data_IF_598960779877
#
_entry.id   IF_598960779877
#
_cell.length_a   1.000
_cell.length_b   1.000
_cell.length_c   1.000
_cell.angle_alpha   90.00
_cell.angle_beta   90.00
_cell.angle_gamma   90.00
#
_symmetry.space_group_name_H-M   'P 1'
#
loop_
_entity.id
_entity.type
_entity.pdbx_description
1 polymer ?
#
# COMPACT_ATOMS: atom_id res chain seq x y z
N UNK A 1 17.64 -1.42 -13.44
CA UNK A 1 16.29 -1.67 -13.40
C UNK A 1 16.02 -2.47 -12.13
N UNK A 2 17.26 -2.45 -10.95
CA UNK A 2 16.78 -3.18 -9.97
C UNK A 2 16.49 -2.10 -8.38
N UNK A 3 17.14 -1.07 -8.90
CA UNK A 3 16.76 -0.12 -8.09
C UNK A 3 15.49 0.96 -8.04
N UNK A 4 14.81 0.85 -9.15
CA UNK A 4 13.26 1.23 -9.37
C UNK A 4 12.10 0.88 -8.28
N UNK A 5 12.13 -0.38 -8.21
CA UNK A 5 10.95 -1.18 -7.18
C UNK A 5 11.60 -0.73 -5.64
N UNK A 6 12.60 -0.74 -5.04
CA UNK A 6 12.17 0.02 -4.00
C UNK A 6 12.44 0.93 -4.02
N UNK A 7 12.87 1.86 -4.54
CA UNK A 7 12.28 3.63 -4.73
C UNK A 7 10.86 3.81 -4.95
N UNK A 8 10.37 3.12 -5.86
CA UNK A 8 8.79 3.51 -5.98
C UNK A 8 8.25 2.75 -4.51
N UNK A 9 8.46 1.93 -4.07
CA UNK A 9 8.09 1.43 -2.57
C UNK A 9 8.25 2.38 -1.44
N UNK A 10 9.41 2.43 -1.39
CA UNK A 10 10.04 3.70 -0.37
C UNK A 10 8.81 4.84 -0.25
N UNK A 11 8.72 5.62 -1.73
CA UNK A 11 7.98 6.50 -1.79
C UNK A 11 6.91 6.37 -1.39
N UNK A 12 5.85 5.39 -2.45
CA UNK A 12 4.79 5.26 -2.03
C UNK A 12 4.48 4.80 -0.48
N UNK A 13 5.18 4.09 0.75
CA UNK A 13 4.69 4.07 1.82
C UNK A 13 5.09 4.71 2.69
N UNK A 14 6.13 5.83 2.23
CA UNK A 14 6.41 7.39 3.06
C UNK A 14 5.01 8.30 2.92
N UNK A 15 4.78 8.77 1.61
CA UNK A 15 3.45 8.84 1.37
C UNK A 15 3.07 8.69 2.08
N UNK A 16 2.06 7.54 2.22
CA UNK A 16 1.16 6.60 2.85
C UNK A 16 1.67 6.93 4.44
N UNK A 17 2.42 7.11 4.85
CA UNK A 17 2.75 6.85 6.07
C UNK A 17 2.61 8.47 6.37
N UNK A 18 3.02 9.25 5.62
CA UNK A 18 2.72 10.66 5.88
C UNK A 18 1.58 11.56 6.07
N UNK A 19 0.14 10.89 5.13
CA UNK A 19 -0.81 10.61 4.85
C UNK A 19 -2.02 10.09 6.11
N UNK A 20 -1.94 9.41 6.04
CA UNK A 20 -2.26 8.51 7.58
C UNK A 20 -1.89 9.42 9.10
N UNK A 21 -0.78 9.88 9.01
CA UNK A 21 -0.14 10.31 10.40
C UNK A 21 -0.77 11.82 10.20
N UNK A 22 -1.03 12.54 9.46
CA UNK A 22 -1.39 13.83 9.06
C UNK A 22 -3.26 13.60 9.73
N UNK A 23 -3.55 12.52 8.61
CA UNK A 23 -5.14 12.51 8.91
C UNK A 23 -5.51 11.53 10.93
N UNK A 24 -4.85 11.23 11.38
CA UNK A 24 -4.67 10.69 12.45
C UNK A 24 -4.70 11.74 13.22
N UNK A 25 -3.91 13.02 13.06
CA UNK A 25 -3.67 14.09 13.87
C UNK A 25 -4.75 15.07 13.75
N UNK A 26 -5.27 15.51 12.36
CA UNK A 26 -6.14 16.85 12.16
C UNK A 26 -7.98 15.74 12.19
N UNK A 27 -7.61 14.35 11.92
CA UNK A 27 -9.25 14.16 11.91
C UNK A 27 -9.58 13.45 13.59
N UNK A 28 -10.26 12.59 13.52
CA UNK A 28 -11.37 12.93 14.87
C UNK A 28 -10.26 12.12 15.96
N UNK A 29 -9.27 11.57 15.75
CA UNK A 29 -8.54 10.96 16.60
C UNK A 29 -8.06 12.29 17.55
N UNK A 30 -7.38 12.96 17.09
CA UNK A 30 -6.47 14.48 17.91
C UNK A 30 -5.57 13.99 18.47
N UNK A 31 -4.52 12.93 17.91
CA UNK A 31 -3.23 12.16 18.19
C UNK A 31 -2.30 13.64 18.50
N UNK A 32 -1.18 12.83 19.27
CA UNK A 32 0.03 13.99 19.28
C UNK A 32 1.20 13.49 18.34
N UNK A 33 1.68 14.72 17.84
CA UNK A 33 2.50 13.87 16.41
C UNK A 33 3.74 12.72 16.56
N UNK A 34 3.85 12.44 17.39
CA UNK A 34 4.88 11.55 18.00
C UNK A 34 3.78 9.89 18.00
N UNK A 35 2.65 9.84 18.69
CA UNK A 35 1.47 9.14 18.88
C UNK A 35 0.85 8.62 17.47
N UNK A 36 0.60 9.70 16.55
CA UNK A 36 -0.06 9.31 15.24
C UNK A 36 0.93 8.74 14.07
N UNK A 37 2.61 9.15 14.53
CA UNK A 37 3.34 8.57 13.52
C UNK A 37 3.41 7.09 14.02
N UNK A 38 3.72 6.84 15.22
CA UNK A 38 3.75 5.55 15.86
C UNK A 38 2.89 4.34 15.55
N UNK A 39 1.29 5.10 15.81
CA UNK A 39 -0.20 4.47 14.88
C UNK A 39 -0.30 4.36 13.60
N UNK A 40 -0.02 5.16 12.87
CA UNK A 40 0.35 4.81 11.44
C UNK A 40 0.90 4.02 10.99
N UNK A 41 2.61 3.81 11.47
CA UNK A 41 3.26 3.17 11.31
C UNK A 41 3.01 1.30 11.90
N UNK A 42 2.46 1.55 12.75
CA UNK A 42 2.35 0.11 13.52
C UNK A 42 0.61 -0.39 13.36
N UNK A 43 0.07 0.31 12.51
CA UNK A 43 -1.62 -0.36 12.29
C UNK A 43 -1.79 -0.79 10.79
N UNK A 44 -0.67 -0.46 9.70
CA UNK A 44 -0.57 -1.05 8.36
C UNK A 44 0.48 -1.21 7.59
N UNK A 45 1.75 -0.95 8.03
CA UNK A 45 3.06 -1.24 7.47
C UNK A 45 3.15 -2.27 6.67
N UNK A 46 2.87 -3.78 7.05
CA UNK A 46 3.28 -5.04 6.96
C UNK A 46 1.90 -5.10 5.15
N UNK A 47 0.56 -4.59 5.61
CA UNK A 47 -0.39 -4.45 4.70
C UNK A 47 0.16 -3.22 3.88
N UNK A 48 0.64 -2.12 3.56
CA UNK A 48 1.09 -1.33 2.58
C UNK A 48 2.56 -1.95 1.66
N UNK A 49 3.29 -2.65 2.55
CA UNK A 49 5.03 -2.86 1.93
C UNK A 49 4.47 -4.66 1.34
N UNK A 50 3.14 -5.14 1.64
CA UNK A 50 2.47 -6.29 0.67
C UNK A 50 1.70 -5.76 -0.87
N UNK A 51 0.83 -4.61 -0.41
CA UNK A 51 -0.08 -3.88 -1.37
C UNK A 51 1.21 -3.43 -2.79
N UNK A 52 2.24 -2.20 -1.84
CA UNK A 52 3.38 -2.30 -2.82
C UNK A 52 4.03 -2.52 -3.81
N UNK A 53 4.56 -3.76 -2.84
CA UNK A 53 5.31 -4.81 -3.50
C UNK A 53 4.39 -5.71 -4.45
N UNK A 54 3.23 -5.81 -4.35
CA UNK A 54 2.13 -6.53 -5.32
C UNK A 54 1.96 -5.98 -6.40
N UNK A 55 1.29 -4.56 -7.09
CA UNK A 55 1.59 -3.47 -7.34
C UNK A 55 2.59 -3.38 -8.42
N UNK A 56 3.67 -2.89 -7.71
CA UNK A 56 5.43 -2.84 -8.42
C UNK A 56 5.66 -3.94 -9.04
N UNK A 57 5.34 -5.50 -8.37
CA UNK A 57 5.82 -6.54 -9.58
C UNK A 57 4.63 -6.76 -10.47
N UNK A 58 3.13 -6.68 -10.01
CA UNK A 58 2.31 -6.70 -11.16
C UNK A 58 2.85 -6.04 -12.76
N UNK A 59 2.62 -4.93 -12.43
CA UNK A 59 3.07 -3.45 -13.21
C UNK A 59 4.51 -3.67 -14.12
N UNK A 60 5.75 -4.37 -13.01
CA UNK A 60 6.97 -4.75 -14.21
C UNK A 60 6.41 -5.91 -14.61
N UNK A 61 5.61 -6.71 -14.32
CA UNK A 61 5.54 -8.08 -15.09
C UNK A 61 4.53 -7.85 -16.69
N UNK A 62 3.53 -6.76 -16.09
CA UNK A 62 2.83 -6.57 -17.59
C UNK A 62 3.48 -5.21 -18.78
N UNK A 63 3.76 -4.45 -18.13
CA UNK A 63 4.85 -3.44 -18.63
C UNK A 63 6.34 -3.37 -19.07
N UNK A 64 7.10 -4.36 -18.30
CA UNK A 64 8.13 -4.36 -18.16
C UNK A 64 8.80 -3.60 -17.65
N UNK A 65 8.12 -2.67 -16.92
CA UNK A 65 9.04 -1.19 -16.60
C UNK A 65 8.90 -0.08 -17.69
N UNK A 66 8.67 -0.07 -18.52
CA UNK A 66 8.48 0.81 -19.82
C UNK A 66 6.71 1.93 -19.25
N UNK A 67 7.27 2.88 -19.07
CA UNK A 67 5.96 3.83 -18.85
C UNK A 67 5.49 4.42 -20.53
N UNK A 68 4.56 3.85 -20.73
CA UNK A 68 3.78 4.46 -22.41
C UNK A 68 2.32 4.55 -21.84
N UNK A 69 2.24 5.97 -21.57
CA UNK A 69 1.05 6.70 -21.42
C UNK A 69 0.01 6.35 -22.35
N UNK A 70 0.35 6.36 -24.01
CA UNK A 70 -0.05 6.67 -25.02
C UNK A 70 -0.81 5.12 -25.44
N UNK A 71 -0.64 4.52 -24.56
CA UNK A 71 -1.19 3.19 -24.90
C UNK A 71 -2.41 2.52 -24.07
N UNK A 72 -3.51 2.26 -24.73
CA UNK A 72 -4.75 1.95 -23.83
C UNK A 72 -4.24 0.72 -22.93
N UNK A 73 -3.06 -0.56 -23.30
CA UNK A 73 -2.02 -1.14 -22.58
C UNK A 73 -1.94 -1.35 -21.23
N UNK A 74 -1.70 -0.12 -21.16
CA UNK A 74 -0.85 0.48 -19.84
C UNK A 74 -2.07 0.75 -18.60
N UNK A 75 -2.97 1.07 -19.14
CA UNK A 75 -4.12 1.82 -18.30
C UNK A 75 -4.84 0.28 -17.89
N UNK A 76 -4.97 -0.41 -18.59
CA UNK A 76 -5.41 -1.77 -18.38
C UNK A 76 -4.61 -2.94 -17.48
N UNK A 77 -3.25 -2.57 -17.49
CA UNK A 77 -2.25 -2.97 -16.84
C UNK A 77 -1.84 -2.56 -15.43
N UNK A 78 -2.33 -0.57 -15.09
CA UNK A 78 -2.63 -0.22 -13.86
C UNK A 78 -4.16 -0.69 -13.27
N UNK A 79 -4.69 -0.90 -13.80
CA UNK A 79 -6.06 -1.16 -13.46
C UNK A 79 -5.90 -2.82 -13.00
N UNK A 80 -5.19 -4.21 -13.58
CA UNK A 80 -4.68 -5.00 -13.01
C UNK A 80 -3.71 -5.04 -12.04
N UNK A 81 -2.57 -4.00 -11.66
CA UNK A 81 -1.98 -3.94 -10.96
C UNK A 81 -2.19 -3.08 -9.41
N UNK A 82 -3.52 -2.32 -9.44
CA UNK A 82 -4.27 -1.57 -8.97
C UNK A 82 -5.74 -2.64 -7.94
N UNK A 83 -5.92 -3.47 -8.59
CA UNK A 83 -6.40 -4.74 -8.18
C UNK A 83 -6.17 -6.01 -7.27
N UNK A 84 -4.62 -6.21 -7.83
CA UNK A 84 -3.65 -7.05 -6.93
C UNK A 84 -3.21 -6.43 -5.82
N UNK A 85 -2.96 -5.48 -5.91
CA UNK A 85 -2.48 -4.65 -4.80
C UNK A 85 -3.35 -4.57 -3.67
N UNK A 86 -4.74 -4.02 -3.94
CA UNK A 86 -5.96 -4.47 -3.05
C UNK A 86 -6.40 -5.54 -2.74
N UNK A 87 -6.06 -6.54 -3.80
CA UNK A 87 -6.18 -8.52 -2.94
C UNK A 87 -5.19 -8.87 -2.58
N UNK A 88 -4.14 -8.71 -2.17
CA UNK A 88 -2.73 -8.70 -1.74
C UNK A 88 -2.33 -8.95 0.03
N UNK A 89 -3.43 -7.75 0.68
CA UNK A 89 -3.15 -7.69 1.98
C UNK A 89 -4.30 -8.25 2.81
N UNK A 90 -5.60 -8.78 1.87
CA UNK A 90 -6.37 -9.14 2.29
C UNK A 90 -6.34 -10.58 3.32
N UNK A 91 -5.64 -11.73 2.61
CA UNK A 91 -5.31 -12.73 3.02
C UNK A 91 -5.30 -12.73 4.69
N UNK A 92 -3.58 -12.06 4.46
CA UNK A 92 -2.67 -11.56 5.63
C UNK A 92 -3.59 -10.97 6.71
N UNK A 93 -4.39 -9.67 6.52
CA UNK A 93 -5.15 -8.94 7.26
C UNK A 93 -6.25 -9.79 7.80
N UNK A 94 -6.73 -11.21 7.27
CA UNK A 94 -7.93 -11.52 7.38
C UNK A 94 -7.61 -12.78 8.52
N UNK A 95 -6.53 -13.78 8.79
CA UNK A 95 -5.56 -14.80 9.27
C UNK A 95 -5.45 -13.40 10.69
N UNK A 96 -5.04 -12.59 10.31
CA UNK A 96 -4.83 -11.60 11.89
C UNK A 96 -5.99 -11.22 12.63
N UNK A 97 -7.35 -11.17 11.77
CA UNK A 97 -8.44 -10.90 12.51
C UNK A 97 -9.13 -11.90 13.29
N UNK A 98 -9.01 -13.26 12.87
CA UNK A 98 -9.21 -14.41 13.17
C UNK A 98 -8.38 -14.81 14.41
N UNK A 99 -6.89 -14.75 14.03
CA UNK A 99 -6.16 -14.56 15.26
C UNK A 99 -6.40 -14.01 16.52
N UNK A 100 -7.31 -13.12 16.65
CA UNK A 100 -7.10 -12.51 17.47
C UNK A 100 -9.07 -12.30 18.17
N UNK A 101 -9.95 -13.16 17.23
CA UNK A 101 -11.10 -13.38 17.74
C UNK A 101 -12.19 -12.00 17.49
N UNK A 102 -11.48 -10.99 16.40
CA UNK A 102 -11.80 -10.06 15.85
C UNK A 102 -12.98 -10.38 14.67
N UNK A 103 -14.11 -10.60 14.79
CA UNK A 103 -15.03 -10.71 13.27
C UNK A 103 -15.54 -9.28 13.08
N UNK A 104 -15.46 -8.70 11.70
CA UNK A 104 -15.88 -7.40 11.31
C UNK A 104 -17.30 -8.41 10.65
N UNK A 105 -17.60 -8.81 11.84
CA UNK A 105 -19.03 -8.72 11.73
C UNK A 105 -20.21 -9.51 13.09
#
# INVERSE_FOLDING_TARGET
MGIVMPISMASGVSTSILLETVMLRIGRDGLTWLTAMRTAVGMSLISMLTMEAAENAVDYYLTGGQVALDDPSFWLAALVSIAAGFLAPLPYNYARLRKYGKACH
#
